data_IF_949173319553
#
_entry.id   IF_949173319553
#
_cell.length_a   1.000
_cell.length_b   1.000
_cell.length_c   1.000
_cell.angle_alpha   90.00
_cell.angle_beta   90.00
_cell.angle_gamma   90.00
#
_symmetry.space_group_name_H-M   'P 1'
#
loop_
_entity.id
_entity.type
_entity.pdbx_description
1 polymer ?
#
# COMPACT_ATOMS: atom_id res chain seq x y z
N UNK A 1 47.93 36.77 12.00
CA UNK A 1 47.55 36.43 11.09
C UNK A 1 46.58 35.13 10.86
N UNK A 2 45.80 34.78 11.26
CA UNK A 2 45.24 33.75 11.84
C UNK A 2 43.62 33.24 11.53
N UNK A 3 42.91 33.95 11.00
CA UNK A 3 41.46 34.28 11.20
C UNK A 3 40.98 34.57 9.27
N UNK A 4 41.71 34.66 8.32
CA UNK A 4 40.96 34.72 7.39
C UNK A 4 40.80 33.27 6.10
N UNK A 5 41.59 32.07 6.83
CA UNK A 5 41.32 31.14 5.98
C UNK A 5 40.31 30.42 5.91
N UNK A 6 39.24 30.51 7.24
CA UNK A 6 38.10 29.60 7.78
C UNK A 6 36.84 29.62 7.34
N UNK A 7 36.77 31.13 6.24
CA UNK A 7 35.56 32.17 5.97
C UNK A 7 35.37 31.19 4.73
N UNK A 8 36.49 31.21 3.87
CA UNK A 8 36.40 30.49 2.39
C UNK A 8 36.05 29.12 1.88
N UNK A 9 36.32 28.40 3.04
CA UNK A 9 35.63 26.90 3.37
C UNK A 9 33.73 26.90 3.47
N UNK A 10 33.27 27.41 3.87
CA UNK A 10 32.09 27.50 3.93
C UNK A 10 31.01 27.93 3.17
N UNK A 11 31.55 28.92 2.24
CA UNK A 11 30.96 29.49 0.95
C UNK A 11 31.17 28.46 -0.13
N UNK A 12 31.84 27.32 -0.09
CA UNK A 12 31.96 26.53 -1.38
C UNK A 12 31.04 25.21 -0.92
N UNK A 13 30.65 25.15 0.10
CA UNK A 13 29.56 24.06 0.42
C UNK A 13 28.24 24.34 0.09
N UNK A 14 28.20 25.71 -0.03
CA UNK A 14 26.31 25.79 -0.35
C UNK A 14 26.13 26.35 -1.64
N UNK A 15 27.07 25.89 -2.23
CA UNK A 15 26.51 26.58 -4.10
C UNK A 15 26.59 24.77 -5.01
N UNK A 16 26.87 23.78 -3.65
CA UNK A 16 26.86 22.27 -4.47
C UNK A 16 25.65 22.06 -4.25
N UNK A 17 24.88 22.35 -3.12
CA UNK A 17 23.69 21.69 -2.92
C UNK A 17 22.35 22.12 -3.80
N UNK A 18 22.62 22.90 -4.72
CA UNK A 18 21.75 24.04 -4.92
C UNK A 18 21.09 22.47 -6.65
N UNK A 19 21.80 21.77 -7.55
CA UNK A 19 21.82 21.04 -8.42
C UNK A 19 21.76 19.78 -8.26
N UNK A 20 21.00 19.28 -7.15
CA UNK A 20 20.88 17.43 -7.22
C UNK A 20 19.78 17.33 -7.08
N UNK A 21 18.64 18.36 -7.34
CA UNK A 21 17.35 18.06 -7.10
C UNK A 21 16.63 18.71 -8.63
N UNK A 22 16.43 17.64 -9.47
CA UNK A 22 15.16 17.97 -10.45
C UNK A 22 14.14 18.16 -9.95
N UNK A 23 13.85 19.28 -10.68
CA UNK A 23 12.63 19.74 -10.63
C UNK A 23 11.74 19.12 -9.87
N UNK A 24 11.04 18.95 -8.89
CA UNK A 24 9.57 18.09 -8.34
C UNK A 24 8.85 19.00 -8.94
N UNK A 25 8.54 18.81 -9.98
CA UNK A 25 7.36 18.71 -10.97
C UNK A 25 6.07 18.12 -10.29
N UNK A 26 5.62 18.99 -8.73
CA UNK A 26 4.57 18.42 -8.30
C UNK A 26 3.25 18.37 -9.42
N UNK A 27 3.49 17.35 -10.27
CA UNK A 27 2.06 17.49 -10.52
C UNK A 27 1.22 17.38 -9.82
N UNK A 28 0.21 18.95 -9.15
CA UNK A 28 -1.16 18.59 -8.83
C UNK A 28 -2.23 18.10 -9.70
N UNK A 29 -2.42 16.60 -9.29
CA UNK A 29 -3.26 16.14 -10.05
C UNK A 29 -4.07 16.70 -9.84
N UNK A 30 -5.53 17.18 -10.44
CA UNK A 30 -6.40 18.14 -10.07
C UNK A 30 -7.38 16.75 -10.14
N UNK A 31 -7.60 16.07 -9.11
CA UNK A 31 -8.79 14.90 -8.99
C UNK A 31 -10.29 15.16 -9.26
N UNK A 32 -10.52 14.86 -10.82
CA UNK A 32 -12.18 15.00 -11.09
C UNK A 32 -12.72 14.47 -9.77
N UNK A 33 -13.93 15.20 -9.11
CA UNK A 33 -14.14 14.73 -7.78
C UNK A 33 -15.84 13.81 -8.26
N UNK A 34 -15.78 13.57 -9.71
CA UNK A 34 -16.73 12.90 -10.44
C UNK A 34 -16.04 11.37 -10.71
N UNK A 35 -16.02 10.28 -9.68
CA UNK A 35 -16.16 9.20 -9.46
C UNK A 35 -17.27 8.68 -9.91
N UNK A 36 -17.13 7.85 -11.11
CA UNK A 36 -18.87 7.27 -11.56
C UNK A 36 -19.19 5.95 -10.28
N UNK A 37 -19.98 6.46 -9.53
CA UNK A 37 -20.64 5.68 -8.36
C UNK A 37 -20.87 3.85 -8.79
N UNK A 38 -21.33 4.11 -10.27
CA UNK A 38 -21.92 2.66 -10.79
C UNK A 38 -20.71 2.07 -11.87
N UNK A 39 -19.37 2.64 -11.78
CA UNK A 39 -18.36 2.03 -12.38
C UNK A 39 -18.05 0.53 -11.64
N UNK A 40 -18.21 -0.22 -12.76
CA UNK A 40 -17.84 -1.76 -12.10
C UNK A 40 -16.48 -2.06 -11.94
N UNK A 41 -16.17 -2.37 -10.36
CA UNK A 41 -14.70 -2.56 -9.80
C UNK A 41 -14.92 -4.02 -9.49
N UNK A 42 -13.64 -4.18 -9.28
CA UNK A 42 -13.00 -5.16 -8.42
C UNK A 42 -12.70 -5.32 -7.26
N UNK A 43 -12.36 -6.05 -6.27
CA UNK A 43 -11.56 -6.63 -5.15
C UNK A 43 -11.82 -7.88 -4.07
N UNK A 44 -10.73 -8.23 -3.69
CA UNK A 44 -10.68 -9.24 -2.61
C UNK A 44 -10.69 -8.49 -0.59
N UNK A 45 -10.84 -9.31 -0.20
CA UNK A 45 -10.56 -9.80 1.22
C UNK A 45 -9.35 -10.45 2.01
N UNK A 46 -8.76 -9.43 2.59
CA UNK A 46 -7.33 -10.01 3.29
C UNK A 46 -8.18 -9.81 4.86
N UNK A 47 -7.47 -10.00 6.11
CA UNK A 47 -7.37 -10.43 7.43
C UNK A 47 -6.26 -10.07 7.71
N UNK A 48 -5.51 -9.22 8.47
CA UNK A 48 -4.47 -9.63 9.31
C UNK A 48 -4.80 -10.73 11.02
N UNK A 49 -3.95 -11.36 10.95
CA UNK A 49 -3.38 -12.44 11.77
C UNK A 49 -2.26 -12.11 12.66
N UNK A 50 -2.54 -12.46 13.99
CA UNK A 50 -1.49 -12.43 14.72
C UNK A 50 -0.72 -13.93 15.21
N UNK A 51 0.37 -14.09 14.94
CA UNK A 51 1.25 -15.34 15.24
C UNK A 51 2.22 -15.19 16.31
N UNK A 52 1.93 -15.77 17.63
CA UNK A 52 3.18 -15.77 18.52
C UNK A 52 3.45 -17.03 18.38
N UNK A 53 4.47 -16.70 18.45
CA UNK A 53 5.84 -17.90 18.74
C UNK A 53 5.90 -18.27 20.20
N UNK A 54 5.59 -19.76 20.64
CA UNK A 54 5.21 -20.30 21.36
C UNK A 54 6.17 -20.52 22.63
N UNK A 55 7.35 -20.26 21.53
CA UNK A 55 8.77 -20.62 22.63
C UNK A 55 9.61 -19.68 22.68
N UNK A 56 9.50 -17.86 21.95
CA UNK A 56 10.09 -16.83 21.96
C UNK A 56 9.48 -15.75 22.54
N UNK A 57 7.94 -15.80 22.53
CA UNK A 57 7.14 -14.87 22.71
C UNK A 57 6.79 -14.19 21.96
N UNK A 58 7.45 -14.06 20.49
CA UNK A 58 7.61 -13.17 19.48
C UNK A 58 6.71 -13.33 18.45
N UNK A 59 5.83 -11.86 18.77
CA UNK A 59 4.72 -11.89 17.78
C UNK A 59 4.98 -11.12 16.48
N UNK A 60 4.65 -12.12 15.45
CA UNK A 60 4.37 -11.97 13.78
C UNK A 60 3.21 -11.37 13.11
N UNK A 61 3.22 -10.79 12.31
CA UNK A 61 1.77 -10.52 11.77
C UNK A 61 1.87 -11.15 9.89
N UNK A 62 0.79 -11.64 9.73
CA UNK A 62 0.64 -12.46 8.72
C UNK A 62 -1.27 -11.87 8.31
N UNK A 63 -1.03 -12.05 6.75
CA UNK A 63 -2.69 -11.71 5.84
C UNK A 63 -2.74 -12.70 5.52
N UNK A 64 -4.01 -13.32 5.89
CA UNK A 64 -4.85 -14.16 5.30
C UNK A 64 -6.00 -14.00 4.44
N UNK A 65 -6.43 -14.61 3.54
CA UNK A 65 -6.98 -14.17 2.20
C UNK A 65 -8.49 -14.68 3.59
N UNK A 66 -9.21 -13.67 3.13
CA UNK A 66 -11.05 -13.93 3.83
C UNK A 66 -11.87 -14.00 2.90
N UNK A 67 -11.46 -15.81 2.27
CA UNK A 67 -12.35 -16.10 0.59
C UNK A 67 -11.64 -16.26 -0.19
N UNK A 68 -11.65 -17.32 -1.16
CA UNK A 68 -10.63 -17.19 -2.48
C UNK A 68 -11.55 -16.90 -3.60
N UNK A 69 -11.68 -15.46 -3.36
CA UNK A 69 -12.26 -15.44 -4.69
C UNK A 69 -13.03 -13.85 -4.60
N UNK A 70 -12.43 -13.46 -6.06
CA UNK A 70 -12.64 -11.88 -6.01
C UNK A 70 -14.05 -11.36 -6.50
N UNK A 71 -14.40 -10.52 -5.94
CA UNK A 71 -15.44 -9.57 -5.72
C UNK A 71 -15.79 -8.67 -6.65
N UNK A 72 -17.08 -8.60 -7.19
CA UNK A 72 -17.43 -7.28 -8.31
C UNK A 72 -18.60 -6.92 -7.75
N UNK A 73 -18.93 -5.67 -8.05
CA UNK A 73 -19.59 -4.41 -7.98
C UNK A 73 -19.44 -3.09 -8.56
N UNK A 74 -20.39 -2.12 -8.18
CA UNK A 74 -20.07 -1.05 -8.15
C UNK A 74 -19.18 -0.32 -7.44
N UNK A 75 -18.61 0.93 -7.57
CA UNK A 75 -17.66 1.61 -7.06
C UNK A 75 -18.53 2.14 -5.46
N UNK A 76 -19.56 2.07 -5.48
CA UNK A 76 -20.62 2.39 -4.29
C UNK A 76 -20.74 1.18 -3.36
N UNK A 77 -20.88 -0.16 -4.26
CA UNK A 77 -20.55 -1.58 -3.41
C UNK A 77 -19.45 -1.73 -2.80
N UNK A 78 -18.05 -1.40 -3.69
CA UNK A 78 -17.14 -1.43 -2.63
C UNK A 78 -16.94 -0.34 -1.94
N UNK A 79 -17.05 0.91 -2.00
CA UNK A 79 -17.11 1.83 -0.61
C UNK A 79 -18.06 1.54 0.63
N UNK A 80 -18.95 0.43 0.55
CA UNK A 80 -19.96 0.18 1.31
C UNK A 80 -19.66 -0.96 2.35
N UNK A 81 -18.88 -1.88 1.44
CA UNK A 81 -17.80 -2.98 2.09
C UNK A 81 -16.81 -2.79 2.68
N UNK A 82 -15.80 -1.17 2.16
CA UNK A 82 -14.74 -1.32 2.76
C UNK A 82 -15.57 -0.55 3.93
N UNK A 83 -16.08 0.41 3.81
CA UNK A 83 -16.21 0.56 5.27
C UNK A 83 -17.00 -0.24 6.30
N UNK A 84 -18.00 -1.11 5.78
CA UNK A 84 -18.70 -2.34 7.01
C UNK A 84 -17.32 -2.90 7.50
N UNK A 85 -15.88 -3.11 6.97
CA UNK A 85 -15.21 -4.00 7.48
C UNK A 85 -14.09 -3.15 8.36
N UNK A 86 -13.07 -2.41 7.58
CA UNK A 86 -12.78 -1.21 8.44
C UNK A 86 -13.19 -0.81 9.86
N UNK A 87 -14.43 -0.60 10.06
CA UNK A 87 -15.27 -0.22 11.51
C UNK A 87 -14.65 -1.35 12.39
N UNK A 88 -14.89 -2.76 11.59
CA UNK A 88 -14.75 -3.98 12.59
C UNK A 88 -13.52 -4.59 12.79
N UNK A 89 -12.85 -3.94 11.97
CA UNK A 89 -11.27 -4.81 12.04
C UNK A 89 -10.94 -6.26 11.68
N UNK A 90 -11.71 -6.53 11.20
CA UNK A 90 -12.12 -8.32 10.71
C UNK A 90 -11.51 -8.36 9.35
N UNK A 91 -11.68 -7.77 8.62
CA UNK A 91 -11.02 -8.10 6.89
C UNK A 91 -11.12 -6.90 6.56
N UNK A 92 -10.31 -6.70 5.49
CA UNK A 92 -9.83 -5.80 4.78
C UNK A 92 -10.48 -5.75 2.89
N UNK A 93 -11.02 -5.02 2.32
CA UNK A 93 -11.07 -4.98 1.39
C UNK A 93 -9.22 -4.22 0.10
N UNK A 94 -9.26 -5.19 -0.78
CA UNK A 94 -7.77 -4.92 -1.35
C UNK A 94 -8.23 -4.76 -2.74
N UNK A 95 -8.13 -3.42 -3.25
CA UNK A 95 -9.26 -2.81 -4.22
C UNK A 95 -9.17 -1.06 -4.22
N UNK A 96 -10.06 -0.36 -5.33
CA UNK A 96 -10.79 -1.15 -6.11
C UNK A 96 -9.65 -1.08 -7.21
N UNK A 97 -9.99 -2.36 -8.20
CA UNK A 97 -9.46 -2.75 -9.44
C UNK A 97 -9.97 -2.48 -10.34
N UNK A 98 -9.65 -1.62 -11.77
CA UNK A 98 -10.63 -1.81 -12.57
C UNK A 98 -11.03 -2.82 -14.18
N UNK A 99 -10.30 -3.86 -13.88
CA UNK A 99 -10.25 -5.00 -14.58
C UNK A 99 -10.04 -6.14 -13.40
N UNK A 100 -10.53 -7.13 -13.68
CA UNK A 100 -10.41 -8.47 -13.17
C UNK A 100 -9.30 -9.27 -12.77
N UNK A 101 -8.28 -9.17 -13.91
CA UNK A 101 -7.22 -9.68 -14.26
C UNK A 101 -5.91 -8.75 -13.36
N UNK A 102 -6.15 -7.53 -12.93
CA UNK A 102 -5.35 -7.10 -12.47
C UNK A 102 -5.58 -7.75 -10.57
N UNK A 103 -7.08 -7.29 -10.39
CA UNK A 103 -7.29 -8.02 -9.34
C UNK A 103 -7.02 -9.59 -8.81
N UNK A 104 -6.75 -10.51 -9.67
CA UNK A 104 -6.34 -11.90 -9.82
C UNK A 104 -4.94 -11.63 -9.68
N UNK A 105 -3.88 -10.80 -10.74
CA UNK A 105 -3.06 -10.60 -10.23
C UNK A 105 -2.08 -10.25 -8.65
N UNK A 106 -2.56 -9.14 -8.16
CA UNK A 106 -2.36 -8.61 -6.96
C UNK A 106 -2.94 -9.77 -6.05
N UNK A 107 -3.94 -10.24 -6.55
CA UNK A 107 -4.63 -11.51 -5.12
C UNK A 107 -3.67 -13.04 -5.25
N UNK A 108 -3.17 -12.87 -6.17
CA UNK A 108 -1.31 -13.99 -5.99
C UNK A 108 -0.17 -13.46 -4.99
N UNK A 109 -0.28 -12.38 -5.16
CA UNK A 109 0.76 -11.72 -3.75
C UNK A 109 0.29 -11.93 -2.44
N UNK A 110 -0.66 -12.11 -2.20
CA UNK A 110 -1.46 -12.28 -0.73
C UNK A 110 -2.19 -13.50 -0.38
N UNK A 111 -1.70 -14.17 -1.66
CA UNK A 111 -2.33 -15.83 -1.28
C UNK A 111 -0.47 -16.54 -0.70
N UNK A 112 0.62 -15.86 -1.53
CA UNK A 112 2.37 -16.62 -1.39
C UNK A 112 2.65 -15.86 -0.08
N UNK A 113 1.87 -15.12 0.63
CA UNK A 113 2.15 -14.97 2.01
C UNK A 113 2.18 -16.66 2.84
N UNK A 114 1.17 -17.54 2.23
CA UNK A 114 0.77 -18.66 2.99
C UNK A 114 1.41 -20.08 2.36
N UNK A 115 2.03 -19.79 1.44
CA UNK A 115 3.13 -20.54 0.68
C UNK A 115 4.03 -19.75 0.14
N UNK A 116 5.42 -20.95 -0.08
CA UNK A 116 6.51 -20.31 -1.04
C UNK A 116 6.22 -21.07 -2.13
N UNK A 117 6.09 -19.88 -2.97
CA UNK A 117 5.77 -20.28 -4.69
C UNK A 117 6.48 -19.01 -5.27
N UNK A 118 7.63 -19.38 -6.46
CA UNK A 118 8.00 -18.50 -7.03
C UNK A 118 6.75 -17.27 -7.85
N UNK A 119 7.42 -16.47 -7.91
CA UNK A 119 6.53 -14.98 -8.79
C UNK A 119 6.65 -15.87 -10.48
N UNK A 120 5.81 -16.71 -10.85
CA UNK A 120 5.96 -16.74 -12.00
C UNK A 120 6.30 -16.43 -13.44
N UNK A 121 6.46 -16.69 -14.60
CA UNK A 121 6.19 -15.76 -15.79
C UNK A 121 5.27 -15.19 -15.87
N UNK A 122 4.34 -15.42 -15.32
CA UNK A 122 2.82 -14.49 -15.61
C UNK A 122 2.70 -12.99 -15.42
N UNK A 123 4.07 -12.39 -14.82
CA UNK A 123 4.22 -11.27 -14.34
C UNK A 123 5.64 -10.10 -15.25
N UNK A 124 4.68 -9.54 -15.93
CA UNK A 124 5.62 -8.16 -16.86
C UNK A 124 7.00 -7.69 -15.79
N UNK A 125 7.87 -8.39 -15.82
CA UNK A 125 8.94 -7.92 -14.70
C UNK A 125 9.28 -6.33 -14.57
N UNK A 126 9.53 -5.65 -15.87
CA UNK A 126 9.62 -4.58 -16.09
C UNK A 126 8.04 -3.62 -15.83
N UNK A 127 7.00 -4.09 -15.66
CA UNK A 127 5.70 -3.55 -15.51
C UNK A 127 5.81 -2.20 -14.23
N UNK A 128 5.66 -1.45 -14.31
CA UNK A 128 6.00 -0.35 -12.96
C UNK A 128 4.42 -0.31 -12.57
N UNK A 129 4.28 -1.06 -11.39
CA UNK A 129 3.01 -0.50 -10.53
C UNK A 129 2.75 -0.05 -9.33
N UNK A 130 1.78 0.19 -8.71
CA UNK A 130 1.79 1.33 -7.97
C UNK A 130 1.53 0.64 -6.98
N UNK A 131 1.46 1.20 -5.08
CA UNK A 131 0.84 0.95 -4.30
C UNK A 131 1.37 2.06 -3.22
N UNK A 132 0.39 1.62 -1.82
CA UNK A 132 0.63 2.97 -0.62
C UNK A 132 0.29 2.12 0.68
N UNK A 133 0.47 2.41 1.95
CA UNK A 133 1.03 1.41 3.05
C UNK A 133 -0.07 2.22 4.40
N UNK A 134 -0.57 1.05 5.02
CA UNK A 134 -1.83 1.40 6.01
C UNK A 134 -0.63 1.05 7.21
N UNK A 135 -1.05 1.76 8.25
CA UNK A 135 -0.56 1.49 9.73
C UNK A 135 -1.95 0.60 10.32
N UNK A 136 -1.43 -0.56 10.96
CA UNK A 136 -2.00 -1.77 11.29
C UNK A 136 -2.17 -1.36 13.20
N UNK A 137 -3.10 -0.84 13.85
CA UNK A 137 -3.11 -0.65 15.06
C UNK A 137 -3.98 -1.77 15.82
N UNK A 138 -3.86 -2.70 16.59
CA UNK A 138 -4.76 -3.77 17.45
C UNK A 138 -5.40 -2.93 18.38
N UNK A 139 -6.11 -2.83 18.43
CA UNK A 139 -7.36 -2.11 19.49
C UNK A 139 -7.86 -3.80 20.71
N UNK A 140 -7.04 -2.91 21.76
CA UNK A 140 -6.71 -3.99 23.15
C UNK A 140 -7.92 -4.09 23.47
N UNK A 141 -9.08 -3.69 23.32
CA UNK A 141 -10.62 -4.36 23.53
C UNK A 141 -11.46 -5.55 22.89
N UNK A 142 -11.23 -5.21 21.53
CA UNK A 142 -11.97 -5.95 20.62
C UNK A 142 -11.47 -7.29 20.10
N UNK A 143 -10.13 -6.84 19.96
CA UNK A 143 -8.84 -7.69 19.43
C UNK A 143 -8.31 -8.00 17.74
N UNK A 144 -9.20 -6.41 17.56
CA UNK A 144 -9.40 -6.23 16.03
C UNK A 144 -8.21 -4.91 15.84
N UNK A 145 -7.98 -4.98 14.25
CA UNK A 145 -7.14 -4.40 13.88
C UNK A 145 -7.90 -2.63 13.59
N UNK A 146 -7.70 -1.61 13.85
CA UNK A 146 -8.04 -0.29 13.29
C UNK A 146 -6.75 -0.02 12.38
N UNK A 147 -7.16 0.33 10.73
CA UNK A 147 -6.21 0.85 9.67
C UNK A 147 -5.74 2.72 10.40
N UNK A 148 -5.03 2.93 10.59
CA UNK A 148 -4.23 4.16 10.49
C UNK A 148 -3.89 4.96 9.04
N UNK A 149 -4.12 5.59 8.36
CA UNK A 149 -3.52 6.10 7.29
C UNK A 149 -2.26 6.68 7.96
N UNK A 150 -1.10 6.95 7.43
CA UNK A 150 -0.05 8.10 7.34
C UNK A 150 -0.32 8.75 5.95
N UNK A 151 0.17 10.29 6.04
CA UNK A 151 0.02 10.59 5.14
C UNK A 151 1.49 10.42 3.96
N UNK A 152 1.22 9.01 3.74
CA UNK A 152 2.65 8.50 2.32
C UNK A 152 1.98 8.94 1.64
N UNK A 153 3.08 9.30 0.32
CA UNK A 153 3.07 9.26 -0.74
C UNK A 153 2.27 7.76 -1.59
N UNK A 154 2.07 7.99 -2.93
CA UNK A 154 1.65 6.70 -3.22
C UNK A 154 3.73 6.53 -3.95
N UNK A 155 3.85 5.32 -3.77
CA UNK A 155 5.13 4.46 -4.18
C UNK A 155 4.72 3.49 -5.47
N UNK A 156 6.10 3.66 -6.37
CA UNK A 156 6.18 2.81 -7.90
C UNK A 156 7.23 1.84 -7.66
N UNK A 157 6.95 0.64 -8.46
CA UNK A 157 8.27 0.25 -8.68
C UNK A 157 7.76 -1.00 -9.15
N UNK A 158 8.67 -2.11 -9.23
CA UNK A 158 8.30 -3.24 -9.98
C UNK A 158 7.12 -4.19 -8.82
N UNK A 159 6.67 -5.64 -9.62
CA UNK A 159 6.30 -6.58 -8.65
C UNK A 159 7.13 -7.05 -7.85
N UNK A 160 8.52 -7.25 -8.56
CA UNK A 160 9.64 -7.93 -7.01
C UNK A 160 9.68 -6.78 -5.46
N UNK A 161 9.78 -5.31 -6.26
CA UNK A 161 9.77 -4.29 -5.39
C UNK A 161 8.73 -4.61 -4.50
N UNK A 162 7.29 -4.77 -4.57
CA UNK A 162 6.32 -4.73 -4.05
C UNK A 162 5.98 -6.13 -3.51
N UNK A 163 6.38 -7.37 -3.86
CA UNK A 163 6.82 -8.35 -2.85
C UNK A 163 7.76 -8.63 -1.57
N UNK A 164 8.70 -8.25 -2.14
CA UNK A 164 9.30 -7.44 -0.95
C UNK A 164 8.91 -6.27 0.57
N UNK A 165 8.15 -5.46 -0.04
CA UNK A 165 7.24 -4.52 0.76
C UNK A 165 6.23 -5.02 1.42
N UNK A 166 5.88 -6.18 0.80
CA UNK A 166 4.61 -6.77 1.15
C UNK A 166 4.73 -7.89 2.57
N UNK A 167 5.73 -8.24 2.11
CA UNK A 167 6.49 -8.85 3.41
C UNK A 167 6.98 -8.75 4.57
N UNK A 168 7.89 -7.51 3.55
CA UNK A 168 8.94 -6.82 5.09
C UNK A 168 7.76 -5.97 6.25
N UNK A 169 6.96 -5.15 5.32
CA UNK A 169 6.47 -4.09 6.18
C UNK A 169 5.15 -4.62 7.10
N UNK A 170 4.58 -5.97 6.98
CA UNK A 170 3.89 -6.57 7.86
C UNK A 170 4.05 -6.90 9.51
N UNK A 171 5.66 -6.91 9.53
CA UNK A 171 6.84 -7.19 10.44
C UNK A 171 6.90 -5.90 11.44
N UNK A 172 6.09 -4.81 10.83
CA UNK A 172 6.60 -3.44 11.54
C UNK A 172 4.82 -2.91 11.55
N UNK A 173 4.06 -3.72 11.44
CA UNK A 173 2.63 -3.21 12.07
C UNK A 173 2.09 -2.70 10.37
N UNK A 174 2.87 -2.61 9.77
CA UNK A 174 2.14 -1.75 8.55
C UNK A 174 1.68 -2.70 6.92
N UNK A 175 0.70 -2.00 6.70
CA UNK A 175 0.44 -2.67 5.08
C UNK A 175 0.38 -2.85 4.53
N UNK A 176 0.85 -3.21 3.21
CA UNK A 176 1.09 -2.83 2.07
C UNK A 176 -0.09 -3.33 1.24
N UNK A 177 -0.71 -2.08 0.49
CA UNK A 177 -2.04 -2.06 -0.58
C UNK A 177 -1.27 -1.72 -1.67
N UNK A 178 -1.98 -2.75 -2.70
CA UNK A 178 -1.47 -2.63 -4.24
C UNK A 178 -1.51 -4.30 -4.24
N UNK A 179 -0.92 -4.55 -5.27
CA UNK A 179 -0.10 -3.60 -6.92
C UNK A 179 -1.31 -3.26 -7.05
N UNK A 180 -1.42 -1.90 -7.92
CA UNK A 180 -2.14 -1.50 -8.77
C UNK A 180 -1.58 -1.13 -10.01
N UNK A 181 -2.24 -1.33 -11.52
CA UNK A 181 -1.56 -0.64 -12.79
C UNK A 181 -1.49 0.46 -13.16
N UNK A 182 -2.73 1.06 -12.33
CA UNK A 182 -2.92 2.20 -12.75
C UNK A 182 -2.44 3.42 -11.39
N UNK A 183 -1.56 4.22 -10.95
CA UNK A 183 -1.10 5.37 -10.11
C UNK A 183 -2.69 6.27 -9.56
N UNK A 184 -4.13 6.39 -10.48
CA UNK A 184 -4.94 6.96 -10.33
C UNK A 184 -5.99 5.72 -9.22
N UNK A 185 -5.59 4.56 -9.69
CA UNK A 185 -6.97 3.34 -8.87
C UNK A 185 -5.89 3.69 -7.39
N UNK A 186 -4.57 3.41 -7.56
CA UNK A 186 -3.66 3.87 -6.07
C UNK A 186 -4.43 5.21 -5.35
N UNK A 187 -4.23 6.16 -6.02
CA UNK A 187 -4.87 7.51 -5.20
C UNK A 187 -6.53 7.15 -5.09
N UNK A 188 -7.61 6.60 -5.84
CA UNK A 188 -8.33 6.27 -5.24
C UNK A 188 -8.37 5.44 -4.25
N UNK A 189 -8.14 4.23 -4.15
CA UNK A 189 -8.12 3.07 -2.91
C UNK A 189 -7.56 3.76 -1.68
N UNK A 190 -6.52 4.79 -2.10
CA UNK A 190 -6.01 5.39 -0.88
C UNK A 190 -7.00 6.63 -0.16
N UNK A 191 -7.47 7.22 -1.30
CA UNK A 191 -9.27 8.33 -0.93
C UNK A 191 -9.74 7.97 0.17
N UNK A 192 -10.30 6.66 -0.24
CA UNK A 192 -11.23 6.42 0.87
C UNK A 192 -10.82 5.52 2.40
N UNK A 193 -9.58 5.27 2.35
CA UNK A 193 -8.78 5.40 3.88
C UNK A 193 -8.25 6.70 4.28
N UNK A 194 -9.02 7.69 3.59
CA UNK A 194 -8.89 9.40 4.21
C UNK A 194 -9.53 9.54 4.81
N UNK A 195 -10.92 8.85 5.06
CA UNK A 195 -12.18 9.31 5.67
C UNK A 195 -12.48 9.28 7.40
N UNK A 196 -10.74 8.16 7.53
CA UNK A 196 -11.04 7.57 9.14
C UNK A 196 -10.16 7.61 9.93
#
# INVERSE_FOLDING_TARGET
MKNIFKLLILAGILVFSGYLFPNKVQAQVTFNDNIDENRLVYWFFVSVREKEDGETGYVSYDLQLKGNKIQHGSQKDYDKNLWKYLGNGQKMAIGPFNEYDEAKKALIFYKIQDEPHELDTTFDKDQTIFWFVLHVNRRSRSNSYQLVRKPGAIASGTYSDFDVFLKENLMMRVMTVGPFIYMPEAEEAKRIYRLH
#
